data_IF_528277546142
#
_entry.id   IF_528277546142
#
_cell.length_a   1.000
_cell.length_b   1.000
_cell.length_c   1.000
_cell.angle_alpha   90.00
_cell.angle_beta   90.00
_cell.angle_gamma   90.00
#
_symmetry.space_group_name_H-M   'P 1'
#
loop_
_entity.id
_entity.type
_entity.pdbx_description
1 polymer ?
#
# COMPACT_ATOMS: atom_id res chain seq x y z
N UNK A 1 23.52 3.03 24.19
CA UNK A 1 22.05 1.98 23.47
C UNK A 1 21.62 3.48 22.78
N UNK A 2 22.01 3.13 21.47
CA UNK A 2 21.90 4.49 20.73
C UNK A 2 20.09 4.06 20.49
N UNK A 3 19.83 4.97 20.73
CA UNK A 3 17.61 4.98 20.83
C UNK A 3 17.75 5.57 18.72
N UNK A 4 17.61 4.63 18.12
CA UNK A 4 17.02 5.22 16.70
C UNK A 4 16.04 5.09 16.82
N UNK A 5 15.60 6.58 15.96
CA UNK A 5 14.20 7.09 16.16
C UNK A 5 13.42 6.28 14.54
N UNK A 6 12.92 5.22 14.51
CA UNK A 6 12.20 4.90 13.97
C UNK A 6 11.58 5.42 12.88
N UNK A 7 11.56 6.27 11.31
CA UNK A 7 10.51 6.61 10.79
C UNK A 7 8.84 6.06 10.67
N UNK A 8 7.95 7.15 10.63
CA UNK A 8 6.65 5.98 9.83
C UNK A 8 6.63 6.08 8.24
N UNK A 9 6.14 5.23 7.84
CA UNK A 9 5.49 4.99 6.79
C UNK A 9 4.01 4.85 6.64
N UNK A 10 3.67 5.44 5.58
CA UNK A 10 2.41 4.57 4.49
C UNK A 10 3.26 4.24 3.26
N UNK A 11 2.53 2.99 2.71
CA UNK A 11 2.90 1.97 1.35
C UNK A 11 1.56 2.05 0.24
N UNK A 12 1.60 2.72 -0.37
CA UNK A 12 0.66 2.57 -1.63
C UNK A 12 1.16 1.71 -2.54
N UNK A 13 -0.39 0.91 -2.91
CA UNK A 13 -0.21 -0.56 -4.11
C UNK A 13 0.98 -1.17 -3.52
N UNK A 14 0.64 -1.64 -2.05
CA UNK A 14 2.07 -2.64 -1.03
C UNK A 14 2.23 -3.68 -2.04
N UNK A 15 1.25 -4.25 -2.62
CA UNK A 15 1.60 -5.65 -3.23
C UNK A 15 1.72 -6.59 -1.79
N UNK A 16 2.70 -7.37 -1.80
CA UNK A 16 3.26 -8.31 -1.01
C UNK A 16 3.85 -7.90 0.63
N UNK A 17 4.02 -6.27 0.08
CA UNK A 17 4.63 -5.47 1.33
C UNK A 17 6.05 -5.62 1.32
N UNK A 18 7.06 -5.81 0.02
CA UNK A 18 8.07 -5.63 0.67
C UNK A 18 9.17 -4.33 1.19
N UNK A 19 8.50 -2.91 1.05
CA UNK A 19 9.21 -2.29 2.31
C UNK A 19 9.67 -2.49 3.48
N UNK A 20 8.23 -3.28 4.46
CA UNK A 20 8.37 -3.67 5.64
C UNK A 20 9.31 -4.72 5.54
N UNK A 21 9.72 -5.07 4.57
CA UNK A 21 10.47 -6.17 4.31
C UNK A 21 12.38 -5.84 4.69
N UNK A 22 12.14 -4.74 3.73
CA UNK A 22 13.61 -3.94 3.45
C UNK A 22 13.78 -2.64 4.66
N UNK A 23 12.68 -2.49 5.70
CA UNK A 23 12.90 -1.17 6.64
C UNK A 23 12.24 -1.92 8.35
N UNK A 24 12.67 -3.34 8.31
CA UNK A 24 11.99 -3.75 9.57
C UNK A 24 12.46 -3.29 10.99
N UNK A 25 13.78 -2.63 10.72
CA UNK A 25 14.71 -2.14 11.89
C UNK A 25 14.45 -0.80 12.03
N UNK A 26 14.67 -0.12 10.66
CA UNK A 26 14.44 1.76 11.16
C UNK A 26 13.03 2.60 10.77
N UNK A 27 12.29 1.94 9.85
CA UNK A 27 10.37 2.32 9.72
C UNK A 27 9.85 1.10 10.67
N UNK A 28 8.40 2.09 10.54
CA UNK A 28 7.59 1.53 10.93
C UNK A 28 6.22 1.42 10.42
N UNK A 29 5.53 0.87 9.99
CA UNK A 29 4.11 1.27 8.97
C UNK A 29 2.99 1.30 10.19
N UNK A 30 2.35 2.69 8.96
CA UNK A 30 0.79 3.38 10.23
C UNK A 30 -0.22 2.54 9.14
N UNK A 31 -0.16 2.33 8.11
CA UNK A 31 -1.39 2.08 6.89
C UNK A 31 -0.86 1.35 5.58
N UNK A 32 -1.50 0.59 5.28
CA UNK A 32 -1.43 -0.03 3.37
C UNK A 32 -2.25 0.54 2.43
N UNK A 33 -2.11 0.54 1.25
CA UNK A 33 -3.22 0.64 0.49
C UNK A 33 -3.25 -0.45 -0.64
N UNK A 34 -3.95 -1.51 -0.83
CA UNK A 34 -4.17 -1.79 -1.76
C UNK A 34 -5.25 -2.51 -1.97
N UNK A 35 -5.65 -2.94 -3.05
CA UNK A 35 -7.44 -3.28 -3.59
C UNK A 35 -7.08 -4.59 -3.91
N UNK A 36 -5.69 -5.38 -4.86
CA UNK A 36 -5.81 -6.91 -4.89
C UNK A 36 -6.36 -8.26 -4.19
N UNK A 37 -7.27 -8.74 -4.41
CA UNK A 37 -7.34 -9.65 -3.20
C UNK A 37 -6.14 -10.25 -2.90
N UNK A 38 -5.53 -11.31 -3.77
CA UNK A 38 -4.88 -11.62 -3.39
C UNK A 38 -3.27 -10.93 -2.64
N UNK A 39 -2.78 -9.82 -2.86
CA UNK A 39 -1.95 -9.02 -1.92
C UNK A 39 -2.76 -8.70 -0.65
N UNK A 40 -3.81 -8.35 -0.35
CA UNK A 40 -4.56 -7.69 0.58
C UNK A 40 -5.00 -9.02 1.46
N UNK A 41 -4.97 -10.43 1.13
CA UNK A 41 -4.99 -11.58 2.07
C UNK A 41 -3.28 -11.61 2.58
N UNK A 42 -2.26 -11.52 1.97
CA UNK A 42 -0.95 -11.37 2.20
C UNK A 42 -0.81 -10.29 3.34
N UNK A 43 -1.13 -9.38 3.04
CA UNK A 43 -0.87 -8.06 4.35
C UNK A 43 -2.10 -8.33 5.57
N UNK A 44 -3.41 -8.98 5.69
CA UNK A 44 -4.03 -9.70 6.51
C UNK A 44 -3.75 -10.76 7.58
N UNK A 45 -2.59 -11.49 6.79
CA UNK A 45 -2.10 -12.59 7.20
C UNK A 45 -0.85 -11.94 7.87
N UNK A 46 -0.02 -11.39 7.38
CA UNK A 46 1.29 -11.28 7.52
C UNK A 46 1.65 -9.60 8.33
N UNK A 47 0.70 -9.01 8.43
CA UNK A 47 0.65 -7.80 9.28
C UNK A 47 -0.37 -7.22 9.69
N UNK A 48 -1.30 -8.29 10.91
CA UNK A 48 -2.82 -8.10 11.07
C UNK A 48 -3.23 -6.89 11.80
N UNK A 49 -1.78 -6.31 12.27
CA UNK A 49 -2.11 -4.84 13.33
C UNK A 49 -1.55 -3.64 12.47
N UNK A 50 -1.84 -3.89 11.08
CA UNK A 50 -1.58 -2.40 10.23
C UNK A 50 -2.46 -2.93 9.19
N UNK A 51 -3.68 -1.25 9.55
CA UNK A 51 -4.72 -1.24 8.24
C UNK A 51 -4.54 -1.30 7.02
N UNK A 52 -5.14 -2.12 6.67
CA UNK A 52 -5.38 -2.02 4.89
C UNK A 52 -6.10 -0.61 4.36
N UNK A 53 -6.15 0.08 4.15
CA UNK A 53 -6.98 1.52 3.82
C UNK A 53 -7.62 1.09 2.08
N UNK A 54 -7.54 0.42 1.36
CA UNK A 54 -7.67 0.21 0.12
C UNK A 54 -7.45 1.28 -0.96
N UNK A 55 -8.29 2.00 -1.55
CA UNK A 55 -8.16 2.77 -2.74
C UNK A 55 -7.28 3.94 -2.39
N UNK A 56 -6.44 4.07 -2.73
CA UNK A 56 -5.31 4.77 -2.82
C UNK A 56 -5.84 6.39 -2.93
N UNK A 57 -6.78 6.51 -3.59
CA UNK A 57 -7.47 8.12 -4.57
C UNK A 57 -8.04 8.51 -2.94
N UNK A 58 -8.65 7.69 -2.24
CA UNK A 58 -9.43 8.05 -0.98
C UNK A 58 -8.55 8.88 0.12
N UNK A 59 -6.71 8.33 0.29
CA UNK A 59 -5.99 8.77 1.09
C UNK A 59 -5.53 10.17 1.01
N UNK A 60 -5.51 11.00 0.29
CA UNK A 60 -5.07 12.38 0.28
C UNK A 60 -6.41 13.34 1.49
N UNK A 61 -7.75 13.00 0.93
CA UNK A 61 -8.64 13.62 1.26
C UNK A 61 -8.46 13.18 3.21
N UNK A 62 -8.71 11.85 3.48
CA UNK A 62 -8.49 11.00 4.26
C UNK A 62 -7.56 12.08 5.76
N UNK A 63 -6.13 12.01 4.86
CA UNK A 63 -5.05 12.97 5.73
C UNK A 63 -5.36 14.12 5.76
N UNK A 64 -5.85 14.87 4.74
CA UNK A 64 -6.06 16.19 4.74
C UNK A 64 -7.05 16.60 5.53
N UNK A 65 -8.00 15.57 6.11
CA UNK A 65 -9.55 16.13 7.16
C UNK A 65 -9.27 15.28 8.64
N UNK A 66 -7.83 14.48 8.79
CA UNK A 66 -6.88 14.04 9.76
C UNK A 66 -7.72 12.79 10.37
N UNK A 67 -8.35 11.90 9.42
CA UNK A 67 -9.08 11.02 9.30
C UNK A 67 -8.13 9.76 9.91
N UNK A 68 -6.81 9.94 8.94
CA UNK A 68 -5.70 9.05 8.85
C UNK A 68 -4.70 9.77 9.55
N UNK A 69 -3.49 9.15 9.97
CA UNK A 69 -2.36 10.12 10.47
C UNK A 69 -1.74 9.96 8.99
N UNK A 70 -0.74 11.19 8.55
CA UNK A 70 0.08 11.46 7.69
C UNK A 70 1.62 10.35 7.95
N UNK A 71 2.53 9.98 7.14
CA UNK A 71 3.33 9.67 7.75
C UNK A 71 4.50 10.26 7.69
N UNK A 72 5.82 10.10 7.95
CA UNK A 72 6.71 10.37 7.44
C UNK A 72 7.59 10.62 5.86
N UNK A 73 7.11 9.39 5.42
CA UNK A 73 7.55 8.64 4.70
C UNK A 73 6.38 8.10 4.18
N UNK A 74 6.07 8.54 2.48
CA UNK A 74 5.07 8.03 1.30
C UNK A 74 5.63 7.20 0.64
N UNK A 75 5.35 5.59 0.84
CA UNK A 75 6.10 4.97 -0.43
C UNK A 75 5.20 4.08 -1.37
N UNK A 76 5.45 4.13 -2.39
CA UNK A 76 5.07 2.89 -3.30
C UNK A 76 5.19 2.85 -4.92
N UNK A 77 4.72 1.84 -5.37
CA UNK A 77 4.94 1.37 -6.83
C UNK A 77 3.76 1.29 -7.69
N UNK A 78 2.88 2.40 -8.47
CA UNK A 78 1.82 2.08 -9.30
C UNK A 78 1.92 1.25 -10.02
N UNK A 79 1.12 0.55 -10.65
CA UNK A 79 1.29 -0.35 -11.45
C UNK A 79 1.88 0.08 -13.16
N UNK A 80 2.82 -0.92 -13.35
CA UNK A 80 3.64 -0.31 -14.49
C UNK A 80 2.92 -0.63 -16.09
N UNK A 81 1.69 -1.31 -15.93
CA UNK A 81 0.93 -1.01 -16.87
C UNK A 81 0.36 -0.17 -17.47
N UNK A 82 -0.38 0.58 -18.86
CA UNK A 82 -0.58 1.53 -19.18
C UNK A 82 -2.31 1.20 -18.90
N UNK A 83 -2.93 2.92 -19.30
CA UNK A 83 -4.38 2.30 -19.12
C UNK A 83 -4.63 1.81 -20.50
N UNK A 84 -5.98 0.88 -19.73
CA UNK A 84 -6.46 -0.18 -21.08
C UNK A 84 -5.46 -1.27 -21.33
N UNK A 85 -4.38 -2.07 -20.99
CA UNK A 85 -3.62 -2.65 -20.99
C UNK A 85 -4.09 -4.22 -20.73
N UNK A 86 -4.28 -5.22 -21.65
CA UNK A 86 -5.01 -6.34 -21.40
C UNK A 86 -4.21 -7.41 -20.69
N UNK A 87 -4.77 -7.74 -19.58
CA UNK A 87 -4.21 -8.66 -18.50
C UNK A 87 -5.33 -9.68 -18.57
N UNK A 88 -4.53 -10.82 -18.41
CA UNK A 88 -5.64 -12.44 -18.03
C UNK A 88 -6.14 -12.57 -16.80
N UNK A 89 -7.40 -12.56 -16.96
CA UNK A 89 -8.09 -13.34 -16.03
C UNK A 89 -8.61 -14.02 -16.06
N UNK A 90 -9.80 -14.48 -14.49
CA UNK A 90 -10.59 -15.18 -14.72
C UNK A 90 -11.74 -15.35 -15.79
N UNK A 91 -11.69 -14.00 -16.12
CA UNK A 91 -12.91 -13.80 -17.68
C UNK A 91 -12.14 -13.73 -18.76
N UNK A 92 -11.14 -13.92 -19.05
CA UNK A 92 -10.61 -13.85 -19.96
C UNK A 92 -9.33 -12.16 -20.35
N UNK A 93 -8.87 -11.80 -21.40
CA UNK A 93 -9.16 -11.15 -21.05
C UNK A 93 -9.28 -9.73 -20.94
N UNK A 94 -9.05 -8.71 -20.00
CA UNK A 94 -9.74 -7.36 -19.54
C UNK A 94 -8.71 -6.63 -19.61
N UNK A 95 -9.09 -5.21 -20.03
CA UNK A 95 -8.41 -4.09 -19.70
C UNK A 95 -7.95 -3.47 -18.46
N UNK A 96 -6.61 -3.24 -18.41
CA UNK A 96 -6.50 -2.76 -16.70
C UNK A 96 -7.58 -1.48 -16.51
N UNK A 97 -8.22 -1.23 -15.60
CA UNK A 97 -8.83 0.05 -14.79
C UNK A 97 -7.80 0.81 -14.08
N UNK A 98 -7.07 0.94 -14.62
CA UNK A 98 -5.72 2.31 -13.80
C UNK A 98 -6.99 3.83 -13.15
N UNK A 99 -7.19 3.23 -12.66
CA UNK A 99 -7.54 4.88 -11.36
C UNK A 99 -6.45 5.17 -10.84
N UNK A 100 -5.48 5.93 -11.43
CA UNK A 100 -4.36 6.94 -10.55
C UNK A 100 -5.04 8.00 -10.18
#
# INVERSE_FOLDING_TARGET
MNNIIKFTYGSICSGIEAASVAWHDIGTPLWFSEIEPFPCAVLAHRFPDVPNLGDMIALPKKILNGEIPAPDVLVGGTPCFTAGHMVLTDKGYMPTDLKI
#
